data_IF_895835525532
#
_entry.id   IF_895835525532
#
_cell.length_a   1.000
_cell.length_b   1.000
_cell.length_c   1.000
_cell.angle_alpha   90.00
_cell.angle_beta   90.00
_cell.angle_gamma   90.00
#
_symmetry.space_group_name_H-M   'P 1'
#
loop_
_entity.id
_entity.type
_entity.pdbx_description
1 polymer ?
#
# COMPACT_ATOMS: atom_id res chain seq x y z
N UNK A 1 16.04 -4.93 -20.66
CA UNK A 1 16.49 -5.77 -19.50
C UNK A 1 15.43 -5.73 -18.55
N UNK A 2 14.81 -6.57 -18.22
CA UNK A 2 13.87 -6.37 -16.93
C UNK A 2 14.78 -6.07 -15.74
N UNK A 3 14.21 -5.10 -14.95
CA UNK A 3 14.87 -5.00 -13.82
C UNK A 3 14.23 -6.25 -13.06
N UNK A 4 15.49 -6.37 -11.78
CA UNK A 4 15.13 -7.41 -10.82
C UNK A 4 15.61 -6.44 -9.66
N UNK A 5 14.91 -6.62 -8.64
CA UNK A 5 14.99 -6.14 -7.29
C UNK A 5 15.57 -7.51 -6.46
N UNK A 6 16.44 -6.62 -5.38
CA UNK A 6 17.21 -7.60 -4.51
C UNK A 6 16.24 -8.29 -3.45
N UNK A 7 16.57 -9.92 -3.09
CA UNK A 7 15.79 -10.39 -2.45
C UNK A 7 15.53 -9.54 -0.72
N UNK A 8 14.19 -9.84 0.23
CA UNK A 8 13.57 -10.33 -0.40
C UNK A 8 12.25 -10.46 -1.34
N UNK A 9 12.56 -9.34 -2.05
CA UNK A 9 11.19 -8.67 -3.47
C UNK A 9 11.24 -9.86 -4.04
N UNK A 10 9.41 -10.22 -4.21
CA UNK A 10 9.03 -10.92 -5.48
C UNK A 10 8.47 -10.17 -6.23
N UNK A 11 8.81 -10.54 -7.46
CA UNK A 11 8.68 -10.26 -9.09
C UNK A 11 7.50 -10.79 -9.42
N UNK A 12 6.55 -9.62 -9.81
CA UNK A 12 5.66 -10.20 -10.37
C UNK A 12 5.24 -9.73 -12.43
N UNK A 13 4.39 -11.04 -12.78
CA UNK A 13 4.28 -10.79 -14.09
C UNK A 13 3.42 -9.12 -14.71
N UNK A 14 3.54 -8.29 -15.86
CA UNK A 14 3.02 -7.49 -16.11
C UNK A 14 1.08 -8.13 -16.24
N UNK A 15 0.70 -9.39 -16.52
CA UNK A 15 -0.20 -9.64 -16.72
C UNK A 15 -1.27 -9.01 -15.06
N UNK A 16 -0.50 -9.16 -14.26
CA UNK A 16 -0.92 -8.74 -12.91
C UNK A 16 -2.02 -7.41 -13.22
N UNK A 17 -1.52 -6.57 -13.96
CA UNK A 17 -2.13 -5.32 -14.40
C UNK A 17 -2.39 -5.08 -15.80
N UNK A 18 -2.99 -5.75 -16.34
CA UNK A 18 -4.00 -6.21 -17.36
C UNK A 18 -5.28 -5.24 -17.01
N UNK A 19 -5.70 -5.10 -18.54
CA UNK A 19 -7.55 -4.72 -18.19
C UNK A 19 -8.27 -5.96 -17.44
N UNK A 20 -9.29 -5.85 -16.10
CA UNK A 20 -10.35 -7.00 -15.82
C UNK A 20 -11.45 -5.84 -15.70
N UNK A 21 -12.39 -6.01 -14.75
CA UNK A 21 -14.16 -5.88 -14.90
C UNK A 21 -13.66 -4.14 -14.49
N UNK A 22 -12.80 -3.57 -13.43
CA UNK A 22 -13.02 -2.10 -13.48
C UNK A 22 -11.32 -2.07 -13.00
N UNK A 23 -11.16 -1.57 -14.60
CA UNK A 23 -9.56 -0.79 -14.51
C UNK A 23 -8.74 -2.19 -14.57
N UNK A 24 -7.67 -1.59 -13.47
CA UNK A 24 -6.98 -3.06 -13.51
C UNK A 24 -7.45 -4.48 -12.31
N UNK A 25 -8.25 -3.81 -11.70
CA UNK A 25 -8.77 -4.82 -10.83
C UNK A 25 -9.75 -5.27 -11.09
N UNK A 26 -10.84 -6.73 -10.20
CA UNK A 26 -11.97 -7.57 -10.56
C UNK A 26 -12.67 -6.41 -9.78
N UNK A 27 -12.79 -5.47 -8.79
CA UNK A 27 -13.58 -4.92 -8.16
C UNK A 27 -13.57 -3.22 -7.70
N UNK A 28 -13.91 -2.83 -7.22
CA UNK A 28 -13.67 -1.33 -6.90
C UNK A 28 -12.57 -1.08 -5.92
N UNK A 29 -12.57 0.09 -4.92
CA UNK A 29 -11.97 0.16 -3.94
C UNK A 29 -12.99 0.17 -2.93
N UNK A 30 -13.29 -0.29 -1.75
CA UNK A 30 -14.08 -0.56 -0.80
C UNK A 30 -14.97 1.14 -0.27
N UNK A 31 -16.09 1.14 0.40
CA UNK A 31 -16.63 2.57 0.71
C UNK A 31 -16.30 3.59 1.55
N UNK A 32 -15.64 2.64 2.69
CA UNK A 32 -15.26 2.82 4.13
C UNK A 32 -13.91 2.75 4.41
N UNK A 33 -13.29 3.41 3.31
CA UNK A 33 -11.76 3.52 3.64
C UNK A 33 -11.50 4.34 4.53
N UNK A 34 -10.04 3.71 5.50
CA UNK A 34 -10.06 3.97 6.95
C UNK A 34 -9.15 5.39 6.63
N UNK A 35 -8.69 6.19 7.69
CA UNK A 35 -8.14 7.24 7.91
C UNK A 35 -8.64 8.80 7.26
N UNK A 36 -9.89 8.40 7.04
CA UNK A 36 -10.41 9.45 6.34
C UNK A 36 -9.76 9.72 4.72
N UNK A 37 -9.88 8.96 4.03
CA UNK A 37 -9.16 8.66 2.48
C UNK A 37 -10.31 9.14 1.50
N UNK A 38 -9.59 9.73 0.60
CA UNK A 38 -11.07 9.95 -0.66
C UNK A 38 -11.01 8.70 -1.75
N UNK A 39 -12.07 8.26 -1.27
CA UNK A 39 -12.51 7.66 -2.26
C UNK A 39 -12.72 7.72 -3.78
N UNK A 40 -12.45 8.59 -4.37
CA UNK A 40 -12.77 9.16 -5.50
C UNK A 40 -11.40 8.90 -6.02
N UNK A 41 -10.11 10.00 -5.64
CA UNK A 41 -8.85 9.47 -5.61
C UNK A 41 -8.20 7.97 -5.70
N UNK A 42 -8.60 7.41 -4.40
CA UNK A 42 -8.47 5.75 -4.33
C UNK A 42 -9.25 5.10 -5.16
N UNK A 43 -10.49 4.83 -5.98
CA UNK A 43 -10.62 4.41 -7.07
C UNK A 43 -9.47 4.37 -8.35
N UNK A 44 -9.43 6.23 -8.84
CA UNK A 44 -8.82 6.32 -9.89
C UNK A 44 -7.35 6.21 -9.85
N UNK A 45 -6.70 5.96 -8.54
CA UNK A 45 -5.05 5.76 -8.19
C UNK A 45 -5.06 4.21 -8.24
N UNK A 46 -5.85 3.33 -7.92
CA UNK A 46 -5.42 2.17 -7.48
C UNK A 46 -6.09 1.29 -8.78
N UNK A 47 -6.93 1.56 -9.86
CA UNK A 47 -7.52 0.88 -10.59
C UNK A 47 -7.45 1.45 -11.86
N UNK A 48 -7.48 2.88 -12.47
CA UNK A 48 -7.00 3.38 -13.24
C UNK A 48 -5.73 4.69 -13.54
N UNK A 49 -5.01 4.49 -13.32
CA UNK A 49 -3.45 5.18 -12.77
C UNK A 49 -2.57 3.66 -12.80
N UNK A 50 -1.65 3.60 -13.85
CA UNK A 50 -0.12 2.90 -13.31
C UNK A 50 1.34 4.05 -13.49
N UNK A 51 1.23 4.89 -13.72
CA UNK A 51 2.19 6.07 -13.69
C UNK A 51 2.39 7.50 -12.53
N UNK A 52 1.58 7.31 -12.23
CA UNK A 52 1.27 8.24 -11.24
C UNK A 52 0.78 8.27 -9.94
N UNK A 53 1.46 8.64 -8.83
CA UNK A 53 1.13 8.62 -7.65
C UNK A 53 -0.22 9.21 -6.79
N UNK A 54 -1.16 9.25 -5.67
CA UNK A 54 -1.16 10.27 -5.00
C UNK A 54 -0.30 11.32 -4.96
N UNK A 55 -1.14 12.89 -4.88
CA UNK A 55 -0.39 13.69 -4.62
C UNK A 55 0.98 13.37 -3.00
N UNK A 56 2.57 13.89 -3.23
CA UNK A 56 3.34 13.84 -2.44
C UNK A 56 2.80 14.84 -1.25
N UNK A 57 2.60 13.63 0.21
CA UNK A 57 2.11 14.15 1.22
C UNK A 57 0.40 14.58 1.65
N UNK A 58 -0.25 13.40 0.87
CA UNK A 58 -1.44 13.48 0.87
C UNK A 58 -1.57 12.85 2.37
N UNK A 59 -1.10 12.04 2.63
CA UNK A 59 -1.44 11.15 3.87
C UNK A 59 -1.55 12.21 5.10
N UNK A 60 -0.67 13.02 4.82
CA UNK A 60 -0.57 14.20 5.87
C UNK A 60 -2.23 14.74 6.28
N UNK A 61 -2.69 14.86 5.42
CA UNK A 61 -4.13 15.41 5.32
C UNK A 61 -5.49 14.35 5.21
N UNK A 62 -4.81 13.33 6.01
CA UNK A 62 -5.36 12.39 6.24
C UNK A 62 -5.71 12.33 7.87
N UNK A 63 -6.62 10.87 8.61
CA UNK A 63 -6.50 10.89 10.07
C UNK A 63 -5.18 9.62 9.96
N UNK A 64 -4.87 9.45 9.50
CA UNK A 64 -4.07 8.74 9.35
C UNK A 64 -2.42 8.84 10.65
N UNK A 65 -2.53 9.72 10.96
CA UNK A 65 -1.09 10.07 12.01
C UNK A 65 -1.89 10.64 13.01
N UNK A 66 -3.10 11.06 12.72
CA UNK A 66 -3.53 11.25 14.47
C UNK A 66 -4.13 10.04 15.18
N UNK A 67 -4.48 8.65 14.64
CA UNK A 67 -5.16 7.89 14.55
C UNK A 67 -4.28 6.75 15.03
N UNK A 68 -2.83 6.69 14.29
CA UNK A 68 -2.18 5.69 14.54
C UNK A 68 -0.19 6.18 15.21
N UNK A 69 -0.38 7.31 15.67
CA UNK A 69 0.54 7.61 16.14
C UNK A 69 0.84 7.40 17.65
N UNK A 70 0.40 7.61 18.61
CA UNK A 70 0.20 7.21 20.09
C UNK A 70 0.16 5.11 19.97
N UNK A 71 -0.51 4.87 18.92
CA UNK A 71 -0.01 3.45 19.26
C UNK A 71 1.30 3.10 18.58
N UNK A 72 1.80 3.55 17.67
CA UNK A 72 2.98 3.41 17.01
C UNK A 72 4.26 3.82 17.98
N UNK A 73 4.07 4.73 18.56
CA UNK A 73 4.92 5.10 19.83
C UNK A 73 5.15 4.41 21.02
N UNK A 74 3.98 3.51 20.91
CA UNK A 74 3.97 2.70 22.04
C UNK A 74 4.19 1.27 21.66
N UNK A 75 4.98 1.17 20.50
CA UNK A 75 5.19 -0.11 19.78
C UNK A 75 4.54 -0.81 19.19
N UNK A 76 3.24 -0.60 19.12
CA UNK A 76 2.37 -1.58 17.93
C UNK A 76 2.53 -1.09 16.53
N UNK A 77 2.63 -2.48 15.80
CA UNK A 77 2.40 -2.60 14.47
C UNK A 77 1.07 -1.93 13.90
N UNK A 78 0.97 -1.05 12.62
CA UNK A 78 -0.03 -0.64 12.07
C UNK A 78 -0.20 -1.56 10.67
N UNK A 79 -1.10 -2.17 10.59
CA UNK A 79 -1.42 -3.23 9.41
C UNK A 79 -2.15 -2.23 7.98
N UNK A 80 -1.74 -2.35 6.90
CA UNK A 80 -2.09 -1.62 5.70
C UNK A 80 -3.18 -2.64 5.03
N UNK A 81 -3.89 -2.48 4.45
CA UNK A 81 -5.17 -3.33 3.79
C UNK A 81 -5.35 -2.76 2.48
N UNK A 82 -5.14 -3.80 1.36
CA UNK A 82 -5.54 -3.33 0.24
C UNK A 82 -6.96 -2.42 -0.33
N UNK A 83 -7.16 -1.62 -0.73
CA UNK A 83 -8.26 -0.69 -0.48
C UNK A 83 -9.26 -1.43 -1.28
N UNK A 84 -8.94 -2.34 -2.22
CA UNK A 84 -9.58 -3.15 -3.34
C UNK A 84 -10.33 -4.33 -2.29
N UNK A 85 -9.36 -4.71 -1.79
CA UNK A 85 -9.93 -6.48 -1.38
C UNK A 85 -10.12 -6.57 -0.11
N UNK A 86 -9.34 -6.24 1.15
CA UNK A 86 -8.92 -6.20 2.24
C UNK A 86 -7.62 -6.85 2.91
N UNK A 87 -7.39 -7.49 1.65
CA UNK A 87 -5.72 -8.13 1.77
C UNK A 87 -4.99 -7.30 2.68
N UNK A 88 -4.01 -8.28 3.90
CA UNK A 88 -3.31 -7.25 4.41
C UNK A 88 -1.67 -7.45 3.31
N UNK A 89 -1.47 -6.01 3.08
CA UNK A 89 -0.31 -5.73 2.18
C UNK A 89 0.63 -5.52 2.95
N UNK A 90 1.24 -4.66 3.62
CA UNK A 90 1.84 -4.06 4.66
C UNK A 90 1.94 -4.30 5.88
N UNK A 91 2.61 -4.54 6.82
CA UNK A 91 2.44 -4.22 8.87
C UNK A 91 4.41 -3.24 8.75
N UNK A 92 3.36 -2.66 9.54
CA UNK A 92 4.46 -1.47 9.50
C UNK A 92 3.93 -0.28 10.91
N UNK A 93 5.37 0.09 11.45
CA UNK A 93 7.08 -0.50 11.10
C UNK A 93 7.44 -1.74 11.94
N UNK A 94 7.98 -2.33 11.22
CA UNK A 94 8.69 -3.40 11.61
C UNK A 94 10.32 -3.62 11.86
N UNK A 95 10.87 -3.79 12.62
CA UNK A 95 12.44 -4.01 12.90
C UNK A 95 12.80 -2.39 12.40
N UNK A 96 12.05 -1.96 12.94
CA UNK A 96 12.63 -0.13 13.62
C UNK A 96 11.58 0.71 13.87
N UNK A 97 11.92 1.63 14.92
CA UNK A 97 10.79 2.64 15.23
C UNK A 97 9.51 3.50 14.39
N UNK A 98 8.24 3.78 15.22
CA UNK A 98 7.50 4.44 14.40
C UNK A 98 7.99 5.60 13.89
N UNK A 99 8.78 6.36 14.50
CA UNK A 99 9.30 7.68 14.25
C UNK A 99 10.30 7.65 13.02
N UNK A 100 11.19 6.12 12.97
CA UNK A 100 12.15 6.00 11.72
C UNK A 100 10.94 5.83 10.48
N UNK A 101 9.85 5.27 10.76
CA UNK A 101 8.89 4.90 9.83
C UNK A 101 8.48 6.39 9.12
N UNK A 102 7.88 6.91 9.78
CA UNK A 102 7.24 8.28 9.84
C UNK A 102 8.18 9.47 9.15
N UNK A 103 9.62 9.17 9.84
CA UNK A 103 10.90 10.18 9.29
C UNK A 103 11.05 9.66 7.80
N UNK A 104 11.14 8.90 7.18
CA UNK A 104 11.80 8.41 6.02
C UNK A 104 10.34 8.58 5.31
N UNK A 105 9.09 8.29 5.68
CA UNK A 105 8.00 8.44 4.72
C UNK A 105 7.89 10.11 4.18
N UNK A 106 7.97 10.70 5.12
CA UNK A 106 8.15 12.20 5.46
C UNK A 106 9.30 13.07 4.13
N UNK A 107 10.15 12.17 4.69
CA UNK A 107 11.61 12.59 3.73
C UNK A 107 11.34 12.40 2.21
N UNK A 108 10.71 11.23 1.58
CA UNK A 108 9.98 11.22 -0.05
C UNK A 108 8.82 11.13 -0.45
N UNK A 109 7.64 11.72 0.76
CA UNK A 109 6.38 12.02 0.32
C UNK A 109 5.21 11.06 0.35
N UNK A 110 5.45 10.06 0.87
CA UNK A 110 4.68 8.89 0.87
C UNK A 110 4.80 7.94 1.93
N UNK A 111 4.17 7.14 2.45
CA UNK A 111 4.43 5.85 3.73
C UNK A 111 5.47 5.17 2.90
N UNK A 112 6.66 4.82 3.15
CA UNK A 112 7.86 4.52 2.72
C UNK A 112 8.19 2.61 3.75
N UNK A 113 7.98 1.93 2.98
CA UNK A 113 7.81 0.27 3.77
C UNK A 113 9.05 0.12 3.52
N UNK A 114 9.84 -1.02 3.99
CA UNK A 114 10.71 -1.55 4.15
C UNK A 114 10.79 -3.23 3.64
N UNK A 115 11.33 -4.01 3.24
CA UNK A 115 11.32 -5.86 3.44
C UNK A 115 10.71 -6.56 3.77
N UNK A 116 11.12 -6.40 5.58
CA UNK A 116 10.24 -6.71 6.96
C UNK A 116 8.46 -6.59 6.77
N UNK A 117 8.18 -5.42 6.16
CA UNK A 117 7.04 -4.67 6.58
C UNK A 117 6.38 -5.19 5.22
N UNK A 118 6.47 -5.87 4.28
CA UNK A 118 5.70 -6.19 2.99
C UNK A 118 5.32 -7.59 3.17
N UNK A 119 4.13 -7.91 3.10
CA UNK A 119 3.69 -9.39 2.58
C UNK A 119 3.70 -9.92 1.93
N UNK A 120 4.52 -10.73 1.00
CA UNK A 120 4.90 -11.21 -0.13
C UNK A 120 3.96 -12.57 -0.38
N UNK A 121 3.07 -12.74 0.36
CA UNK A 121 2.02 -13.31 -0.27
C UNK A 121 0.77 -12.58 -1.34
N UNK A 122 0.90 -11.32 -1.13
CA UNK A 122 -0.21 -10.47 -1.90
C UNK A 122 0.78 -9.34 -2.71
N UNK A 123 1.90 -8.57 -2.24
CA UNK A 123 2.26 -7.64 -2.87
C UNK A 123 3.68 -8.13 -3.77
N UNK A 124 3.63 -7.70 -4.90
CA UNK A 124 4.87 -7.90 -6.31
C UNK A 124 5.30 -6.42 -6.81
N UNK A 125 6.34 -6.99 -7.15
CA UNK A 125 7.26 -5.61 -7.83
C UNK A 125 7.33 -5.95 -9.10
N UNK A 126 6.66 -5.30 -10.04
CA UNK A 126 6.84 -4.94 -11.76
C UNK A 126 8.81 -4.91 -11.97
N UNK A 127 9.00 -5.16 -13.52
CA UNK A 127 10.12 -5.11 -14.02
C UNK A 127 10.52 -3.73 -14.17
N UNK A 128 9.72 -2.65 -14.23
CA UNK A 128 9.52 -1.39 -14.22
C UNK A 128 9.27 -0.59 -12.73
N UNK A 129 9.26 -1.38 -11.73
CA UNK A 129 9.15 -0.80 -10.16
C UNK A 129 7.86 -0.72 -9.53
N UNK A 130 7.37 -0.92 -10.27
CA UNK A 130 5.95 -0.43 -10.13
C UNK A 130 5.32 -1.76 -9.30
N UNK A 131 4.50 -1.16 -8.13
CA UNK A 131 4.72 -1.94 -6.37
C UNK A 131 2.96 -2.21 -7.06
N UNK A 132 2.56 -3.87 -6.35
CA UNK A 132 1.14 -3.69 -7.15
C UNK A 132 0.94 -4.81 -6.20
N UNK A 133 -0.65 -4.96 -6.06
CA UNK A 133 -0.93 -6.31 -5.29
C UNK A 133 -1.46 -7.43 -6.57
N UNK A 134 -1.47 -8.50 -6.21
CA UNK A 134 -1.67 -9.92 -7.12
C UNK A 134 -2.94 -9.83 -7.46
N UNK A 135 -4.11 -9.18 -6.98
CA UNK A 135 -5.19 -8.88 -7.39
C UNK A 135 -5.44 -7.31 -7.98
N UNK A 136 -4.37 -7.18 -8.97
CA UNK A 136 -4.43 -5.81 -10.20
C UNK A 136 -4.64 -4.27 -9.52
N UNK A 137 -4.13 -4.07 -8.13
CA UNK A 137 -4.44 -2.79 -7.48
C UNK A 137 -2.90 -1.76 -7.31
N UNK A 138 -2.99 -0.96 -8.19
CA UNK A 138 -1.78 -0.23 -8.00
C UNK A 138 -1.05 0.36 -6.76
N UNK A 139 -0.76 -0.19 -6.07
CA UNK A 139 0.10 0.45 -4.65
C UNK A 139 0.77 1.77 -4.49
N UNK A 140 2.27 1.71 -5.32
CA UNK A 140 2.90 2.30 -5.79
C UNK A 140 4.16 2.01 -6.20
N UNK A 141 5.03 2.48 -5.98
CA UNK A 141 6.98 2.05 -6.62
C UNK A 141 7.78 1.71 -5.70
N UNK A 142 8.78 0.63 -5.94
CA UNK A 142 10.08 0.07 -5.40
C UNK A 142 11.02 1.25 -5.99
N UNK A 143 11.76 2.29 -4.70
CA UNK A 143 12.54 2.80 -5.29
C UNK A 143 13.82 2.88 -4.21
N UNK A 144 14.75 1.97 -4.45
CA UNK A 144 15.67 1.73 -3.97
C UNK A 144 16.64 2.79 -3.56
N UNK A 145 16.96 2.63 -2.42
CA UNK A 145 18.26 3.99 -2.00
C UNK A 145 19.29 3.28 -1.09
N UNK A 146 20.02 2.45 -1.87
CA UNK A 146 20.86 0.91 -1.43
C UNK A 146 20.46 0.12 -0.80
N UNK A 147 18.71 0.21 -0.36
CA UNK A 147 18.12 -1.03 -0.18
C UNK A 147 16.45 -0.94 -0.81
N UNK A 148 15.89 -2.16 -0.60
CA UNK A 148 14.70 -1.77 -1.53
C UNK A 148 13.90 -0.58 -0.49
N UNK A 149 12.98 0.29 -0.90
CA UNK A 149 11.91 0.81 -0.64
C UNK A 149 11.07 1.58 -1.32
N UNK A 150 9.84 0.86 -0.63
CA UNK A 150 8.60 0.76 -1.42
C UNK A 150 7.46 2.02 -1.23
N UNK A 151 7.70 2.87 -2.02
CA UNK A 151 6.98 4.40 -1.76
C UNK A 151 5.41 4.06 -2.34
N UNK A 152 4.45 3.73 -1.33
CA UNK A 152 3.44 3.53 -1.30
C UNK A 152 2.31 4.35 -1.54
N UNK A 153 1.16 4.47 -2.07
CA UNK A 153 0.09 5.57 -2.25
C UNK A 153 -0.99 5.53 -0.35
N UNK A 154 -0.88 6.34 -0.07
CA UNK A 154 -1.96 5.77 0.95
C UNK A 154 -3.44 5.16 0.82
N UNK A 155 -3.94 5.42 -0.05
CA UNK A 155 -5.25 5.29 -0.64
C UNK A 155 -5.59 4.16 -1.16
N UNK A 156 -4.08 3.37 -1.34
CA UNK A 156 -3.87 1.79 -1.90
C UNK A 156 -3.71 0.87 -1.12
N UNK A 157 -3.65 1.32 0.23
CA UNK A 157 -3.38 0.54 1.42
C UNK A 157 -4.82 1.21 2.50
N UNK A 158 -5.42 1.84 2.29
CA UNK A 158 -6.56 2.52 3.65
C UNK A 158 -7.78 1.18 3.72
N UNK A 159 -7.76 0.11 2.84
CA UNK A 159 -8.94 -0.84 3.03
C UNK A 159 -9.04 -1.45 4.33
N UNK A 160 -10.33 -2.13 4.61
CA UNK A 160 -10.36 -2.54 5.77
C UNK A 160 -10.54 -4.10 5.59
N UNK A 161 -9.88 -4.98 6.53
CA UNK A 161 -10.25 -6.54 6.74
C UNK A 161 -11.65 -7.33 6.57
N UNK A 162 -11.35 -8.15 5.65
CA UNK A 162 -12.43 -8.79 5.40
C UNK A 162 -12.79 -10.15 6.29
N UNK A 163 -13.81 -10.82 6.75
CA UNK A 163 -14.23 -11.76 7.40
C UNK A 163 -14.01 -12.99 6.24
N UNK A 164 -13.94 -14.31 6.88
CA UNK A 164 -13.94 -14.90 5.90
C UNK A 164 -15.28 -15.27 4.80
N UNK A 165 -16.58 -14.39 5.51
CA UNK A 165 -17.62 -14.33 4.09
C UNK A 165 -17.56 -13.02 3.06
N UNK A 166 -16.34 -12.58 3.30
CA UNK A 166 -16.20 -11.50 2.78
C UNK A 166 -16.74 -10.30 2.85
N UNK A 167 -17.30 -9.97 3.80
CA UNK A 167 -17.62 -8.64 4.33
C UNK A 167 -17.03 -8.08 5.05
N UNK A 168 -16.93 -6.81 4.93
CA UNK A 168 -15.71 -6.04 6.15
C UNK A 168 -15.97 -6.38 7.51
N UNK A 169 -15.06 -6.55 7.61
CA UNK A 169 -15.17 -6.71 9.32
C UNK A 169 -15.59 -5.53 10.06
N UNK A 170 -16.78 -4.89 10.60
CA UNK A 170 -17.13 -3.83 11.58
C UNK A 170 -16.30 -3.67 12.31
N UNK A 171 -15.59 -2.87 12.73
CA UNK A 171 -14.40 -2.37 13.96
C UNK A 171 -15.37 -2.55 14.69
N UNK A 172 -14.54 -3.42 15.75
CA UNK A 172 -14.89 -3.22 17.37
C UNK A 172 -14.64 -1.85 17.93
#
# INVERSE_FOLDING_TARGET
>A
MTRTYDPPCVMGDESIMSKKEHGTSHVPVQTNLRWNCDRSTADRICNFNRHYAEHSGYWKSTSFLDEETENGQNGKEINFYDSNTGKLLFTAPRGRSFEAFVKESMAHGWPSFRDDEVNWEYVRVLPDGETVSVDGTHLGHNLPDRKNRYCINLVSVAGRPKDENGNIKSDL
#
